data_IF_884027618396
#
_entry.id   IF_884027618396
#
_cell.length_a   1.000
_cell.length_b   1.000
_cell.length_c   1.000
_cell.angle_alpha   90.00
_cell.angle_beta   90.00
_cell.angle_gamma   90.00
#
_symmetry.space_group_name_H-M   'P 1'
#
loop_
_entity.id
_entity.type
_entity.pdbx_description
1 polymer ?
#
# COMPACT_ATOMS: atom_id res chain seq x y z
N UNK A 1 7.45 -28.06 -26.46
CA UNK A 1 7.74 -27.33 -25.76
C UNK A 1 7.06 -25.55 -25.22
N UNK A 2 6.00 -25.61 -24.52
CA UNK A 2 5.20 -24.65 -24.37
C UNK A 2 6.42 -23.27 -23.97
N UNK A 3 5.66 -22.43 -24.47
CA UNK A 3 6.30 -20.76 -24.24
C UNK A 3 5.38 -20.13 -23.69
N UNK A 4 6.10 -19.61 -22.58
CA UNK A 4 5.03 -18.95 -21.38
C UNK A 4 5.30 -17.99 -22.48
N UNK A 5 3.95 -17.09 -22.73
CA UNK A 5 3.86 -15.69 -23.66
C UNK A 5 3.60 -14.59 -22.17
N UNK A 6 4.15 -13.30 -22.14
CA UNK A 6 3.91 -12.47 -20.76
C UNK A 6 2.96 -12.10 -21.27
N UNK A 7 1.82 -11.84 -19.98
CA UNK A 7 0.14 -11.23 -20.32
C UNK A 7 0.74 -10.10 -19.83
N UNK A 8 0.04 -8.97 -19.56
CA UNK A 8 -0.05 -8.19 -19.01
C UNK A 8 -1.62 -7.73 -18.56
N UNK A 9 -2.12 -7.37 -17.36
CA UNK A 9 -3.19 -7.05 -16.49
C UNK A 9 -3.33 -5.85 -16.24
N UNK A 10 -4.31 -5.13 -16.15
CA UNK A 10 -4.19 -4.11 -14.77
C UNK A 10 -5.33 -4.60 -14.04
N UNK A 11 -4.46 -4.22 -12.83
CA UNK A 11 -5.87 -4.64 -11.84
C UNK A 11 -5.72 -3.11 -10.89
N UNK A 12 -6.92 -2.84 -10.77
CA UNK A 12 -7.49 -1.88 -10.05
C UNK A 12 -7.47 -1.54 -8.58
N UNK A 13 -7.13 -0.78 -7.75
CA UNK A 13 -7.10 -1.13 -6.25
C UNK A 13 -7.72 0.29 -5.59
N UNK A 14 -9.14 0.31 -5.11
CA UNK A 14 -9.82 1.25 -4.89
C UNK A 14 -9.24 1.72 -3.17
N UNK A 15 -8.38 2.51 -3.43
CA UNK A 15 -7.50 2.82 -1.61
C UNK A 15 -9.35 3.04 -0.93
N UNK A 16 -9.78 2.71 0.05
CA UNK A 16 -10.71 3.06 0.88
C UNK A 16 -9.77 3.92 2.46
N UNK A 17 -10.52 4.78 2.32
CA UNK A 17 -10.43 5.26 3.77
C UNK A 17 -10.00 4.34 4.96
N UNK A 18 -9.26 4.77 6.09
CA UNK A 18 -9.14 4.16 7.53
C UNK A 18 -8.21 2.88 7.21
N UNK A 19 -7.09 2.69 5.75
CA UNK A 19 -6.19 1.64 5.73
C UNK A 19 -4.96 1.59 6.04
N UNK A 20 -4.28 1.17 6.98
CA UNK A 20 -3.13 1.36 7.57
C UNK A 20 -1.78 0.10 6.89
N UNK A 21 -1.13 0.70 6.72
CA UNK A 21 0.10 -0.22 6.79
C UNK A 21 0.10 -1.02 7.26
N UNK A 22 0.17 -2.32 6.22
CA UNK A 22 -0.05 -3.49 6.59
C UNK A 22 -1.45 -4.40 5.53
N UNK A 23 -2.22 -3.34 5.31
CA UNK A 23 -3.53 -3.98 4.96
C UNK A 23 -2.88 -4.70 3.58
N UNK A 24 -3.75 -5.95 3.52
CA UNK A 24 -3.65 -6.93 2.37
C UNK A 24 -4.61 -6.87 1.68
N UNK A 25 -4.67 -6.82 0.29
CA UNK A 25 -5.53 -6.78 -0.74
C UNK A 25 -4.94 -7.87 -1.76
N UNK A 26 -6.18 -9.31 -1.87
CA UNK A 26 -5.57 -10.30 -2.22
C UNK A 26 -6.11 -10.77 -3.89
N UNK A 27 -5.68 -10.86 -5.27
CA UNK A 27 -5.99 -11.18 -6.12
C UNK A 27 -5.87 -12.41 -6.48
N UNK A 28 -7.31 -13.67 -6.32
CA UNK A 28 -7.09 -15.03 -6.40
C UNK A 28 -6.16 -15.37 -7.39
N UNK A 29 -5.45 -16.32 -7.76
CA UNK A 29 -5.17 -17.42 -9.07
C UNK A 29 -3.96 -16.12 -9.81
N UNK A 30 -3.78 -15.16 -9.42
CA UNK A 30 -3.37 -14.27 -10.19
C UNK A 30 -1.73 -13.89 -10.43
N UNK A 31 -0.93 -14.96 -9.65
CA UNK A 31 -0.11 -15.37 -9.72
C UNK A 31 0.67 -15.59 -10.95
N UNK A 32 2.03 -16.25 -10.69
CA UNK A 32 2.98 -16.87 -12.29
C UNK A 32 2.02 -18.27 -12.78
N UNK A 33 1.72 -18.31 -14.03
CA UNK A 33 0.90 -19.37 -14.23
C UNK A 33 1.69 -20.24 -14.82
N UNK A 34 1.58 -21.82 -14.31
CA UNK A 34 2.91 -23.12 -14.70
C UNK A 34 1.77 -24.24 -15.20
N UNK A 35 2.13 -24.78 -16.50
CA UNK A 35 1.26 -26.06 -16.69
C UNK A 35 1.50 -27.09 -15.77
N UNK A 36 -0.13 -27.47 -15.37
CA UNK A 36 -0.36 -28.24 -14.52
C UNK A 36 -0.29 -28.17 -12.97
N UNK A 37 0.31 -26.62 -12.84
CA UNK A 37 0.49 -25.83 -11.28
C UNK A 37 -0.96 -25.02 -10.93
N UNK A 38 -1.66 -25.09 -9.96
CA UNK A 38 -2.66 -24.28 -9.60
C UNK A 38 -1.89 -22.79 -9.44
N UNK A 39 -2.37 -22.24 -10.40
CA UNK A 39 -1.92 -20.79 -10.05
C UNK A 39 -2.14 -19.75 -8.44
N UNK A 40 -0.70 -19.40 -8.25
CA UNK A 40 -1.00 -18.52 -6.82
C UNK A 40 -1.90 -17.51 -6.95
N UNK A 41 -2.08 -16.61 -5.08
CA UNK A 41 -2.42 -15.67 -5.19
C UNK A 41 -1.78 -14.36 -5.21
N UNK A 42 -1.92 -13.32 -5.62
CA UNK A 42 -1.45 -12.05 -5.90
C UNK A 42 -1.68 -11.05 -4.75
N UNK A 43 -0.61 -11.00 -3.62
CA UNK A 43 -0.96 -10.01 -2.72
C UNK A 43 -0.01 -8.56 -2.76
N UNK A 44 -1.25 -7.68 -2.37
CA UNK A 44 -0.86 -6.65 -2.72
C UNK A 44 -1.04 -5.96 -0.99
N UNK A 45 0.48 -5.30 -0.24
CA UNK A 45 0.14 -4.98 0.85
C UNK A 45 0.44 -3.48 0.52
N UNK A 46 -0.43 -2.78 1.50
CA UNK A 46 -0.82 -0.92 1.75
C UNK A 46 0.63 -0.98 2.36
N UNK A 47 1.55 0.33 1.96
CA UNK A 47 2.62 0.79 2.33
C UNK A 47 2.04 1.81 2.47
N UNK A 48 2.98 3.08 3.43
CA UNK A 48 2.68 4.47 3.81
C UNK A 48 3.93 5.00 3.27
N UNK A 49 3.75 5.68 2.67
CA UNK A 49 4.58 6.37 1.87
C UNK A 49 4.96 8.10 2.65
N UNK A 50 6.15 8.12 3.18
CA UNK A 50 6.66 9.22 4.14
C UNK A 50 6.11 10.85 3.20
N UNK A 51 5.46 11.38 4.38
CA UNK A 51 4.76 12.71 4.14
C UNK A 51 5.77 13.88 4.64
N UNK A 52 6.06 15.16 3.77
CA UNK A 52 6.99 15.96 4.06
C UNK A 52 6.27 17.03 5.37
N UNK A 53 4.92 16.84 5.85
CA UNK A 53 4.75 17.45 6.95
C UNK A 53 3.80 16.38 8.23
N UNK A 54 3.56 15.48 7.78
CA UNK A 54 2.90 14.44 8.47
C UNK A 54 3.71 13.32 8.81
N UNK A 55 3.47 12.54 9.79
CA UNK A 55 3.33 11.16 10.48
C UNK A 55 2.10 11.03 10.45
N UNK A 56 1.70 9.25 10.06
CA UNK A 56 0.93 9.00 10.82
C UNK A 56 1.26 7.88 12.01
N UNK A 57 0.23 8.13 12.87
CA UNK A 57 0.64 7.49 13.66
C UNK A 57 -0.95 6.34 14.47
N UNK A 58 -1.10 5.49 13.77
CA UNK A 58 -2.73 4.91 13.68
C UNK A 58 -3.27 5.19 13.01
N UNK A 59 -4.71 6.15 13.89
CA UNK A 59 -5.68 6.94 13.39
C UNK A 59 -5.20 8.14 13.34
N UNK A 60 -4.30 8.80 13.95
CA UNK A 60 -3.97 10.13 13.87
C UNK A 60 -2.72 10.70 12.92
N UNK A 61 -2.71 11.95 12.67
CA UNK A 61 -1.97 12.81 11.73
C UNK A 61 -0.59 13.38 12.97
N UNK A 62 0.58 13.08 13.10
CA UNK A 62 1.35 14.06 13.93
C UNK A 62 2.24 14.67 13.40
N UNK A 63 2.49 15.97 13.96
CA UNK A 63 3.34 16.93 12.88
C UNK A 63 4.29 17.53 14.47
N UNK A 64 5.22 17.91 13.94
CA UNK A 64 6.79 18.95 14.72
C UNK A 64 6.40 19.96 14.52
N UNK A 65 5.55 20.94 15.04
CA UNK A 65 5.68 22.02 14.67
C UNK A 65 6.92 23.50 15.45
N UNK A 66 8.19 23.71 14.70
CA UNK A 66 8.25 24.64 15.71
C UNK A 66 8.04 26.00 15.98
N UNK A 67 7.68 26.47 16.89
CA UNK A 67 7.54 27.74 17.06
C UNK A 67 8.39 28.50 18.52
N UNK A 68 8.31 30.23 18.39
CA UNK A 68 8.88 30.83 18.79
C UNK A 68 7.93 30.99 20.80
N UNK A 69 9.28 31.25 21.42
CA UNK A 69 8.44 31.48 22.71
C UNK A 69 7.33 32.78 22.86
N UNK A 70 7.66 33.62 21.95
CA UNK A 70 6.47 34.54 22.15
C UNK A 70 5.16 33.82 21.37
N UNK A 71 5.25 33.36 20.64
CA UNK A 71 3.69 32.58 19.65
C UNK A 71 3.37 31.25 21.06
N UNK A 72 4.43 31.08 22.03
CA UNK A 72 3.74 29.74 22.60
C UNK A 72 3.25 30.51 24.03
N UNK A 73 3.77 31.86 24.26
CA UNK A 73 2.76 32.82 25.39
C UNK A 73 1.93 33.26 25.32
N UNK A 74 1.71 33.70 24.06
CA UNK A 74 0.30 34.85 23.27
C UNK A 74 -0.41 34.01 22.48
#
# INVERSE_FOLDING_TARGET
MGKTLPVEEILTIDIKPSWKKGTKITFPKKGNEQPNVITTDLVFIIDEKPHSTFTRDGNDLIVAQKISLTEALT
#
